data_IF_736995604833
#
_entry.id   IF_736995604833
#
_cell.length_a   1.000
_cell.length_b   1.000
_cell.length_c   1.000
_cell.angle_alpha   90.00
_cell.angle_beta   90.00
_cell.angle_gamma   90.00
#
_symmetry.space_group_name_H-M   'P 1'
#
loop_
_entity.id
_entity.type
_entity.pdbx_description
1 polymer ?
#
# COMPACT_ATOMS: atom_id res chain seq x y z
N UNK A 1 -11.86 -5.51 6.67
CA UNK A 1 -10.75 -5.55 6.88
C UNK A 1 -10.01 -6.60 5.68
N UNK A 2 -10.96 -8.24 5.93
CA UNK A 2 -10.55 -9.40 5.22
C UNK A 2 -11.20 -9.54 3.92
N UNK A 3 -12.48 -8.61 3.52
CA UNK A 3 -13.19 -8.45 2.41
C UNK A 3 -12.17 -7.57 1.63
N UNK A 4 -11.25 -6.72 1.77
CA UNK A 4 -10.46 -5.93 1.12
C UNK A 4 -9.35 -6.80 0.53
N UNK A 5 -8.99 -8.44 0.92
CA UNK A 5 -7.90 -8.69 0.29
C UNK A 5 -8.08 -9.39 -0.90
N UNK A 6 -9.47 -9.53 -1.30
CA UNK A 6 -10.18 -9.61 -2.58
C UNK A 6 -10.21 -8.42 -3.84
N UNK A 7 -9.92 -7.20 -3.61
CA UNK A 7 -9.87 -6.14 -3.98
C UNK A 7 -8.42 -6.41 -5.16
N UNK A 8 -7.64 -6.54 -4.51
CA UNK A 8 -6.05 -6.56 -4.72
C UNK A 8 -5.80 -8.33 -5.82
N UNK A 9 -6.89 -9.54 -5.24
CA UNK A 9 -6.74 -10.40 -5.91
C UNK A 9 -7.53 -10.53 -7.48
N UNK A 10 -8.41 -9.64 -7.63
CA UNK A 10 -9.27 -8.92 -8.32
C UNK A 10 -8.18 -8.66 -9.38
N UNK A 11 -7.34 -7.50 -8.73
CA UNK A 11 -6.89 -6.66 -9.45
C UNK A 11 -5.71 -7.51 -9.98
N UNK A 12 -5.25 -8.40 -9.51
CA UNK A 12 -4.23 -8.89 -10.09
C UNK A 12 -4.37 -9.90 -11.14
N UNK A 13 -5.92 -10.46 -11.26
CA UNK A 13 -6.41 -11.58 -12.51
C UNK A 13 -6.75 -10.65 -13.67
N UNK A 14 -7.36 -9.64 -13.01
CA UNK A 14 -8.12 -8.82 -13.94
C UNK A 14 -7.55 -7.55 -14.65
N UNK A 15 -6.86 -6.85 -14.15
CA UNK A 15 -5.93 -5.59 -14.21
C UNK A 15 -6.82 -4.40 -13.83
N UNK A 16 -8.16 -4.33 -12.83
CA UNK A 16 -8.91 -3.92 -12.05
C UNK A 16 -9.92 -4.31 -11.17
N UNK A 17 -10.26 -3.57 -10.31
CA UNK A 17 -11.12 -4.11 -9.00
C UNK A 17 -12.56 -4.64 -9.70
N UNK A 18 -12.81 -5.99 -9.92
CA UNK A 18 -13.86 -6.88 -10.37
C UNK A 18 -14.84 -7.12 -9.61
N UNK A 19 -14.89 -7.26 -8.17
CA UNK A 19 -15.48 -7.44 -7.08
C UNK A 19 -16.76 -6.80 -7.09
N UNK A 20 -16.92 -5.83 -7.56
CA UNK A 20 -18.45 -5.21 -7.73
C UNK A 20 -19.11 -5.44 -8.60
N UNK A 21 -18.49 -6.73 -9.73
CA UNK A 21 -18.94 -7.36 -10.33
C UNK A 21 -19.37 -9.21 -10.32
N UNK A 22 -18.94 -9.52 -8.82
CA UNK A 22 -18.71 -10.42 -8.18
C UNK A 22 -20.46 -11.19 -8.52
N UNK A 23 -20.83 -11.92 -9.32
CA UNK A 23 -22.31 -12.07 -8.73
C UNK A 23 -22.35 -13.92 -8.74
N UNK A 24 -22.36 -14.75 -7.75
CA UNK A 24 -22.59 -16.38 -7.65
C UNK A 24 -24.29 -16.85 -7.25
N UNK A 25 -24.73 -17.36 -7.63
CA UNK A 25 -26.08 -18.04 -7.33
C UNK A 25 -27.04 -16.93 -7.22
N UNK A 26 -27.13 -15.52 -8.08
CA UNK A 26 -28.46 -15.45 -7.04
C UNK A 26 -28.05 -14.21 -6.16
N UNK A 27 -26.30 -14.37 -5.58
CA UNK A 27 -26.05 -13.35 -4.32
C UNK A 27 -25.13 -12.02 -5.30
N UNK A 28 -25.61 -10.79 -4.37
CA UNK A 28 -25.29 -9.52 -4.78
C UNK A 28 -23.32 -9.68 -4.06
N UNK A 29 -22.78 -8.60 -4.84
CA UNK A 29 -21.14 -8.39 -5.38
C UNK A 29 -21.27 -8.64 -3.59
N UNK A 30 -21.29 -7.98 -2.54
CA UNK A 30 -21.52 -7.59 -1.47
C UNK A 30 -21.30 -8.66 -0.63
N UNK A 31 -22.31 -9.54 -0.79
CA UNK A 31 -22.50 -10.75 -0.59
C UNK A 31 -21.96 -12.14 -0.82
N UNK A 32 -21.39 -11.92 -1.96
CA UNK A 32 -20.32 -12.58 -2.53
C UNK A 32 -19.11 -12.04 -1.76
N UNK A 33 -18.38 -11.30 -1.81
CA UNK A 33 -17.72 -10.48 -1.20
C UNK A 33 -16.97 -11.08 0.67
N UNK A 34 -18.10 -11.02 1.28
CA UNK A 34 -18.86 -10.99 2.53
C UNK A 34 -18.35 -12.75 3.20
N UNK A 35 -19.00 -13.40 1.87
CA UNK A 35 -18.73 -14.74 1.76
C UNK A 35 -17.45 -15.70 1.58
N UNK A 36 -16.53 -14.55 0.51
CA UNK A 36 -15.08 -14.56 0.70
C UNK A 36 -14.18 -14.46 1.91
N UNK A 37 -14.72 -13.12 2.27
CA UNK A 37 -13.82 -12.98 3.55
C UNK A 37 -14.38 -13.63 4.90
N UNK A 38 -15.30 -14.36 5.18
CA UNK A 38 -15.54 -15.65 6.04
C UNK A 38 -14.18 -16.88 5.72
N UNK A 39 -14.98 -17.32 4.59
CA UNK A 39 -13.55 -18.04 4.27
C UNK A 39 -12.06 -18.17 4.00
N UNK A 40 -12.04 -16.80 4.16
CA UNK A 40 -10.09 -16.42 4.06
C UNK A 40 -10.16 -16.35 5.52
N UNK A 41 -11.15 -15.78 7.05
CA UNK A 41 -11.00 -15.74 8.35
C UNK A 41 -10.95 -17.70 8.86
N UNK A 42 -11.79 -18.50 7.75
CA UNK A 42 -11.68 -19.52 8.70
C UNK A 42 -10.40 -20.12 7.81
N UNK A 43 -9.63 -19.72 6.73
CA UNK A 43 -8.49 -20.56 6.84
C UNK A 43 -7.09 -19.80 7.58
N UNK A 44 -7.33 -18.56 7.56
CA UNK A 44 -6.45 -17.73 8.24
C UNK A 44 -6.38 -18.59 10.17
N UNK A 45 -7.52 -18.71 10.33
CA UNK A 45 -7.70 -19.19 11.89
C UNK A 45 -7.01 -20.89 11.97
N UNK A 46 -7.45 -21.47 10.65
CA UNK A 46 -7.25 -22.66 10.20
C UNK A 46 -5.34 -23.00 10.65
N UNK A 47 -4.77 -21.78 10.11
CA UNK A 47 -3.16 -21.86 9.78
C UNK A 47 -2.64 -21.20 10.89
N UNK A 48 -3.50 -20.60 11.65
CA UNK A 48 -3.04 -19.95 12.52
C UNK A 48 -2.94 -20.87 13.89
N UNK A 49 -3.81 -21.29 14.33
CA UNK A 49 -4.18 -23.20 14.97
C UNK A 49 -2.84 -23.96 14.88
N UNK A 50 -2.00 -23.69 13.80
CA UNK A 50 -1.17 -24.87 13.59
C UNK A 50 0.29 -24.28 14.27
N UNK A 51 0.46 -23.45 15.02
CA UNK A 51 1.50 -23.29 16.15
C UNK A 51 2.11 -21.60 15.38
N UNK A 52 2.65 -20.89 16.64
CA UNK A 52 3.21 -19.50 16.13
C UNK A 52 4.38 -19.75 15.35
N UNK A 53 5.38 -20.67 15.16
CA UNK A 53 6.31 -20.72 14.30
C UNK A 53 5.96 -21.13 12.58
N UNK A 54 4.97 -21.44 12.38
CA UNK A 54 4.15 -21.29 11.50
C UNK A 54 3.53 -19.73 10.90
N UNK A 55 3.05 -19.22 11.67
CA UNK A 55 2.37 -17.78 11.41
C UNK A 55 3.67 -16.53 11.47
N UNK A 56 5.03 -16.77 12.22
CA UNK A 56 6.07 -16.00 12.04
C UNK A 56 7.14 -16.59 10.72
N UNK A 57 6.89 -17.42 10.46
CA UNK A 57 7.43 -17.73 8.99
C UNK A 57 6.55 -16.79 8.10
N UNK A 58 5.09 -17.16 7.66
CA UNK A 58 4.27 -16.72 6.88
C UNK A 58 4.47 -14.73 7.01
N UNK A 59 4.60 -14.39 8.56
CA UNK A 59 4.46 -13.28 8.75
C UNK A 59 5.88 -12.39 8.10
N UNK A 60 7.09 -13.49 8.24
CA UNK A 60 8.27 -13.02 7.93
C UNK A 60 8.78 -12.71 6.43
N UNK A 61 7.90 -13.93 5.58
CA UNK A 61 7.99 -13.83 4.23
C UNK A 61 6.75 -12.71 3.87
N UNK A 62 5.93 -12.19 4.21
CA UNK A 62 5.07 -11.13 3.71
C UNK A 62 5.92 -10.16 4.31
N UNK A 63 6.37 -9.58 5.40
CA UNK A 63 7.45 -8.26 5.87
C UNK A 63 8.32 -8.28 4.80
N UNK A 64 8.96 -8.91 4.28
CA UNK A 64 10.21 -8.80 3.38
C UNK A 64 9.16 -8.47 2.13
N UNK A 65 8.61 -9.65 1.57
CA UNK A 65 7.97 -8.81 0.38
C UNK A 65 7.31 -7.35 0.10
N UNK A 66 6.63 -7.06 1.40
CA UNK A 66 6.08 -5.46 1.65
C UNK A 66 7.62 -4.61 1.72
N UNK A 67 8.75 -5.08 2.43
CA UNK A 67 9.78 -4.41 1.88
C UNK A 67 10.36 -4.19 0.68
N UNK A 68 10.53 -5.40 0.01
CA UNK A 68 10.81 -5.43 -1.37
C UNK A 68 9.43 -4.25 -2.16
N UNK A 69 8.71 -4.57 -1.69
CA UNK A 69 7.79 -3.37 -2.75
C UNK A 69 7.90 -2.23 -2.52
N UNK A 70 7.98 -2.04 -1.18
CA UNK A 70 8.52 -0.13 -0.80
C UNK A 70 10.24 -0.34 -1.71
N UNK A 71 11.05 -1.00 -1.72
CA UNK A 71 12.15 -0.66 -2.42
C UNK A 71 12.30 -0.57 -3.98
N UNK A 72 11.24 -1.30 -4.75
CA UNK A 72 10.78 -0.92 -6.14
C UNK A 72 10.25 0.67 -6.41
N UNK A 73 9.01 1.32 -5.20
CA UNK A 73 8.58 1.67 -5.26
C UNK A 73 9.27 3.38 -5.27
N UNK A 74 10.49 2.87 -4.32
CA UNK A 74 11.58 3.63 -4.08
C UNK A 74 12.42 4.44 -5.01
N UNK A 75 12.88 2.84 -6.20
CA UNK A 75 13.82 2.85 -7.51
C UNK A 75 12.92 3.78 -8.28
N UNK A 76 11.74 3.22 -8.53
CA UNK A 76 10.87 3.75 -8.95
C UNK A 76 10.63 5.16 -9.86
N UNK A 77 10.46 5.96 -8.66
CA UNK A 77 10.49 7.13 -8.20
C UNK A 77 11.69 8.22 -8.25
N UNK A 78 12.93 7.55 -7.75
CA UNK A 78 14.12 8.30 -8.20
C UNK A 78 14.42 7.84 -9.62
N UNK A 79 14.28 6.94 -10.14
CA UNK A 79 14.21 6.94 -11.53
C UNK A 79 13.60 7.79 -12.41
N UNK A 80 12.34 7.37 -12.32
CA UNK A 80 11.10 8.83 -12.81
C UNK A 80 12.18 10.51 -12.29
N UNK A 81 12.52 10.68 -11.12
CA UNK A 81 12.58 12.13 -10.95
C UNK A 81 13.79 12.14 -12.09
N UNK A 82 15.16 11.32 -12.00
CA UNK A 82 16.31 11.34 -12.43
C UNK A 82 16.46 11.68 -14.30
N UNK A 83 15.39 10.90 -14.76
CA UNK A 83 14.75 10.87 -16.12
C UNK A 83 14.08 12.49 -16.42
N UNK A 84 13.63 12.94 -15.41
CA UNK A 84 12.85 14.31 -15.73
C UNK A 84 13.53 15.43 -15.35
N UNK A 85 14.91 14.95 -15.07
CA UNK A 85 16.10 16.19 -14.89
C UNK A 85 15.97 16.46 -13.15
N UNK A 86 15.37 15.94 -12.58
CA UNK A 86 15.57 16.06 -11.01
C UNK A 86 13.80 16.97 -10.98
N UNK A 87 13.32 17.59 -11.65
CA UNK A 87 11.86 18.32 -11.58
C UNK A 87 10.90 17.73 -11.28
N UNK A 88 10.07 17.98 -10.53
CA UNK A 88 9.07 17.00 -9.90
C UNK A 88 7.70 17.35 -10.27
N UNK A 89 6.68 16.36 -10.47
CA UNK A 89 5.80 16.31 -11.75
C UNK A 89 4.74 17.17 -11.61
N UNK A 90 4.38 17.63 -10.24
CA UNK A 90 3.84 18.66 -10.26
C UNK A 90 4.34 19.69 -8.83
N UNK A 91 4.01 21.01 -8.66
CA UNK A 91 4.21 22.00 -7.79
C UNK A 91 3.63 21.36 -6.65
N UNK A 92 4.60 21.56 -5.67
CA UNK A 92 4.69 20.93 -4.19
C UNK A 92 4.78 22.45 -3.16
N UNK A 93 3.43 22.78 -2.79
CA UNK A 93 3.28 23.44 -1.70
C UNK A 93 3.68 22.39 -0.21
N UNK A 94 5.17 22.41 0.85
CA UNK A 94 5.11 21.60 1.79
C UNK A 94 4.03 22.30 2.82
N UNK A 95 3.96 23.82 2.30
CA UNK A 95 3.37 24.78 4.26
C UNK A 95 1.98 24.66 3.59
N UNK A 96 1.45 24.46 2.77
CA UNK A 96 -0.08 24.14 2.61
C UNK A 96 -0.48 23.36 1.85
N UNK A 97 -2.03 22.34 2.30
CA UNK A 97 -2.28 21.79 1.54
C UNK A 97 -3.29 22.40 0.43
N UNK A 98 -3.28 21.34 -1.12
CA UNK A 98 -3.93 22.14 -1.80
C UNK A 98 -4.93 21.74 -2.23
N UNK A 99 -5.81 21.10 -1.09
CA UNK A 99 -7.42 20.77 -0.66
C UNK A 99 -8.02 21.53 0.59
N UNK A 100 -8.47 22.25 0.09
CA UNK A 100 -9.09 23.89 0.73
C UNK A 100 -9.74 22.88 2.39
N UNK A 101 -10.17 21.91 1.98
CA UNK A 101 -10.76 21.47 3.50
C UNK A 101 -9.71 20.99 4.23
N UNK A 102 -8.60 21.19 4.03
CA UNK A 102 -6.91 20.58 5.36
C UNK A 102 -6.40 22.04 5.08
N UNK A 103 -6.70 23.07 5.05
CA UNK A 103 -5.54 24.09 4.82
C UNK A 103 -5.23 24.91 6.62
N UNK A 104 -6.79 24.15 7.37
CA UNK A 104 -6.52 24.84 8.73
C UNK A 104 -5.82 23.89 9.61
N UNK A 105 -4.80 24.20 10.88
CA UNK A 105 -4.08 23.35 11.30
C UNK A 105 -4.95 22.62 12.19
N UNK A 106 -6.02 22.68 12.14
CA UNK A 106 -6.88 21.46 12.81
C UNK A 106 -7.07 20.53 11.86
N UNK A 107 -7.22 20.69 10.72
CA UNK A 107 -7.53 19.62 10.14
C UNK A 107 -6.73 19.11 9.69
N UNK A 108 -5.79 19.70 9.26
CA UNK A 108 -4.22 18.96 9.26
C UNK A 108 -3.69 17.35 10.35
N UNK A 109 -4.13 18.23 11.68
CA UNK A 109 -4.10 17.29 12.66
C UNK A 109 -4.79 15.96 12.54
N UNK A 110 -5.90 16.09 11.56
CA UNK A 110 -6.93 14.58 11.34
C UNK A 110 -6.06 13.84 11.03
N UNK A 111 -4.66 14.06 9.85
CA UNK A 111 -3.79 13.17 9.42
C UNK A 111 -2.74 12.58 10.29
N UNK A 112 -2.66 13.32 11.97
CA UNK A 112 -1.56 12.19 13.18
C UNK A 112 -2.66 11.22 13.34
N UNK A 113 -4.18 11.25 12.79
CA UNK A 113 -4.83 9.67 13.11
C UNK A 113 -4.23 8.36 12.79
N UNK A 114 -4.31 8.98 10.97
CA UNK A 114 -3.94 8.12 10.38
C UNK A 114 -2.17 7.38 10.52
N UNK A 115 -1.35 8.57 11.33
CA UNK A 115 0.14 8.21 10.98
C UNK A 115 0.19 7.30 12.08
N UNK A 116 -0.98 7.59 13.23
CA UNK A 116 -0.73 6.55 14.23
C UNK A 116 -1.43 5.02 13.93
N UNK A 117 -2.60 5.06 13.11
CA UNK A 117 -2.84 3.74 12.95
C UNK A 117 -1.75 2.98 11.61
N UNK A 118 -0.95 3.73 10.99
CA UNK A 118 -0.45 3.19 9.97
C UNK A 118 1.06 2.45 10.76
N UNK A 119 1.13 3.09 12.41
CA UNK A 119 2.01 1.92 13.36
C UNK A 119 1.22 1.36 14.26
N UNK A 120 -0.06 0.95 14.14
CA UNK A 120 -0.75 0.09 14.83
C UNK A 120 -0.12 -1.23 14.47
N UNK A 121 -0.49 -2.35 15.89
CA UNK A 121 -0.37 -3.70 15.75
C UNK A 121 1.33 -3.79 16.23
N UNK A 122 1.75 -2.99 16.77
CA UNK A 122 3.55 -2.42 17.60
C UNK A 122 2.49 -3.59 19.04
N UNK A 123 1.13 -3.20 19.41
CA UNK A 123 1.01 -3.62 20.60
C UNK A 123 0.59 -5.63 20.43
N UNK A 124 0.13 -5.92 19.41
CA UNK A 124 0.13 -7.38 19.17
C UNK A 124 1.68 -8.12 19.45
N UNK A 125 2.64 -7.40 19.27
CA UNK A 125 4.11 -8.39 19.33
C UNK A 125 4.15 -8.38 20.79
N UNK A 126 3.59 -7.64 21.55
CA UNK A 126 3.98 -7.91 22.88
C UNK A 126 3.15 -9.14 23.10
N UNK A 127 2.67 -10.07 22.78
CA UNK A 127 2.15 -11.57 22.97
C UNK A 127 3.23 -12.44 22.51
N UNK A 128 4.40 -11.74 21.85
CA UNK A 128 5.80 -12.80 21.42
C UNK A 128 6.65 -12.37 22.40
N UNK A 129 6.41 -11.82 23.49
CA UNK A 129 7.61 -11.22 24.26
C UNK A 129 8.38 -12.53 25.27
N UNK A 130 7.68 -12.65 25.23
CA UNK A 130 7.95 -14.71 26.21
C UNK A 130 8.84 -15.76 25.59
N UNK A 131 8.78 -15.49 24.57
CA UNK A 131 8.93 -16.39 23.16
C UNK A 131 10.70 -15.79 22.30
N UNK A 132 10.93 -15.06 22.89
CA UNK A 132 11.77 -14.24 22.18
C UNK A 132 13.02 -14.45 23.19
N UNK A 133 14.26 -15.01 22.36
CA UNK A 133 15.56 -15.13 23.43
C UNK A 133 15.94 -13.49 23.58
N UNK A 134 16.33 -13.64 25.01
CA UNK A 134 16.74 -12.76 25.84
C UNK A 134 15.64 -11.71 25.95
N UNK A 135 14.39 -11.81 25.66
CA UNK A 135 13.25 -10.26 25.80
C UNK A 135 13.73 -9.32 26.09
N UNK A 136 14.05 -9.28 27.29
CA UNK A 136 14.73 -7.49 27.72
C UNK A 136 15.50 -6.39 26.82
N UNK A 137 16.38 -7.75 25.91
CA UNK A 137 17.26 -6.70 25.39
C UNK A 137 16.88 -7.10 23.68
N UNK A 138 16.37 -7.96 23.50
CA UNK A 138 15.92 -8.05 21.90
C UNK A 138 14.76 -7.73 21.33
N UNK A 139 13.96 -7.93 22.17
CA UNK A 139 12.21 -7.33 21.84
C UNK A 139 12.42 -5.29 21.96
N UNK A 140 13.43 -4.87 23.31
CA UNK A 140 13.29 -3.50 22.91
C UNK A 140 13.93 -3.01 21.92
N UNK A 141 15.41 -3.80 21.69
CA UNK A 141 16.19 -3.11 20.65
C UNK A 141 15.47 -3.36 18.85
N UNK A 142 14.18 -4.50 18.97
CA UNK A 142 13.61 -5.08 17.32
C UNK A 142 12.63 -4.07 17.64
N UNK A 143 12.10 -3.58 18.45
CA UNK A 143 10.40 -2.47 17.98
C UNK A 143 11.76 -1.22 18.07
N UNK A 144 11.78 -0.56 18.64
CA UNK A 144 13.18 0.94 18.44
C UNK A 144 13.63 0.72 16.78
N UNK A 145 14.46 -0.55 16.40
CA UNK A 145 14.37 -0.48 15.17
C UNK A 145 13.45 -0.80 14.07
N UNK A 146 12.66 -1.52 14.54
CA UNK A 146 11.29 -1.37 13.23
C UNK A 146 10.82 -0.09 13.48
N UNK A 147 10.31 0.53 14.87
CA UNK A 147 9.98 2.09 14.31
C UNK A 147 10.80 3.35 13.67
N UNK A 148 12.01 3.00 13.87
CA UNK A 148 12.91 3.66 12.65
C UNK A 148 12.88 3.29 11.47
N UNK A 149 13.05 1.92 11.09
CA UNK A 149 12.68 1.16 9.97
C UNK A 149 11.29 1.79 8.89
N UNK A 150 10.67 1.46 9.53
CA UNK A 150 9.07 2.25 9.53
C UNK A 150 8.58 3.81 9.33
N UNK A 151 9.22 4.65 10.43
CA UNK A 151 9.23 6.05 9.70
C UNK A 151 10.03 6.44 8.60
N UNK A 152 11.00 5.91 8.59
CA UNK A 152 11.90 6.46 7.45
C UNK A 152 11.01 5.84 6.10
N UNK A 153 11.29 4.50 6.12
CA UNK A 153 10.68 3.81 4.66
C UNK A 153 9.07 4.67 4.55
N UNK A 154 8.36 4.84 5.50
CA UNK A 154 6.77 5.33 5.14
C UNK A 154 7.23 6.74 4.37
N UNK A 155 7.95 7.78 5.60
CA UNK A 155 8.12 9.08 5.03
C UNK A 155 8.99 9.02 3.31
N UNK A 156 10.00 8.33 3.29
CA UNK A 156 10.78 8.60 2.33
C UNK A 156 9.86 7.85 0.86
N UNK A 157 9.30 7.17 1.31
CA UNK A 157 8.04 5.90 -0.47
C UNK A 157 6.82 7.17 -0.27
N UNK A 158 6.20 7.72 0.82
CA UNK A 158 4.94 9.40 0.25
C UNK A 158 6.24 10.10 -0.49
N UNK A 159 7.02 10.96 -0.01
CA UNK A 159 7.75 11.37 -0.52
C UNK A 159 8.02 11.80 -2.05
N UNK A 160 9.01 10.96 -2.18
CA UNK A 160 9.42 9.95 -3.23
C UNK A 160 8.26 9.93 -4.11
N UNK A 161 7.07 9.16 -3.71
CA UNK A 161 5.85 9.36 -5.09
C UNK A 161 5.30 10.38 -5.11
N UNK A 162 5.17 11.32 -4.17
CA UNK A 162 4.49 12.70 -4.27
C UNK A 162 5.46 13.62 -5.13
N UNK A 163 6.54 13.43 -5.22
CA UNK A 163 7.12 14.84 -6.77
C UNK A 163 7.33 13.79 -7.48
N UNK A 164 7.39 12.32 -7.90
CA UNK A 164 7.06 11.75 -8.95
C UNK A 164 6.09 11.24 -9.85
N UNK A 165 5.09 11.79 -9.19
CA UNK A 165 3.26 11.73 -10.06
C UNK A 165 2.54 12.85 -9.80
N UNK A 166 1.91 12.92 -10.66
CA UNK A 166 0.91 14.07 -10.77
C UNK A 166 -0.27 13.51 -9.84
N UNK A 167 -0.47 13.34 -8.41
CA UNK A 167 -1.55 12.76 -8.28
C UNK A 167 -2.60 13.39 -7.71
N UNK A 168 -2.31 14.86 -8.11
CA UNK A 168 -3.41 15.50 -7.53
C UNK A 168 -4.54 15.40 -9.62
N UNK A 169 -4.21 15.57 -10.86
CA UNK A 169 -4.57 14.85 -11.87
C UNK A 169 -5.07 13.62 -11.38
N UNK A 170 -4.63 12.94 -10.98
CA UNK A 170 -5.15 11.12 -10.56
C UNK A 170 -6.12 11.22 -9.92
N UNK A 171 -6.32 12.00 -9.07
CA UNK A 171 -7.27 11.73 -7.80
C UNK A 171 -8.32 12.80 -8.36
N UNK A 172 -8.35 13.93 -8.85
CA UNK A 172 -9.22 14.46 -9.80
C UNK A 172 -10.00 13.48 -10.27
N UNK A 173 -10.43 12.48 -10.84
CA UNK A 173 -10.90 11.87 -11.36
C UNK A 173 -11.67 10.60 -10.47
N UNK A 174 -13.05 11.28 -10.83
CA UNK A 174 -14.14 11.13 -9.56
C UNK A 174 -14.48 8.71 -9.74
N UNK A 175 -13.66 8.84 -10.46
CA UNK A 175 -13.45 7.33 -10.26
C UNK A 175 -12.95 6.78 -9.33
N UNK A 176 -11.87 7.30 -8.66
CA UNK A 176 -11.41 6.98 -7.54
C UNK A 176 -11.75 6.98 -6.50
N UNK A 177 -11.52 5.97 -5.75
CA UNK A 177 -11.95 5.41 -4.27
C UNK A 177 -10.96 4.73 -2.91
N UNK A 178 -11.57 4.90 -2.18
CA UNK A 178 -10.82 3.93 -1.22
C UNK A 178 -10.21 2.51 -1.52
N UNK A 179 -11.37 1.59 -2.38
CA UNK A 179 -10.74 0.46 -2.70
C UNK A 179 -10.52 0.80 -3.55
N UNK A 180 -10.04 1.38 -4.74
CA UNK A 180 -9.14 0.74 -5.90
C UNK A 180 -8.18 2.10 -5.72
N UNK A 181 -7.68 2.71 -5.12
CA UNK A 181 -6.89 3.93 -4.93
C UNK A 181 -5.51 3.22 -4.85
N UNK A 182 -4.60 2.56 -4.50
CA UNK A 182 -3.40 1.93 -4.53
C UNK A 182 -3.48 1.40 -5.83
N UNK A 183 -4.70 0.65 -6.53
CA UNK A 183 -4.19 0.36 -7.78
C UNK A 183 -4.40 1.34 -8.62
N UNK A 184 -4.91 2.22 -8.83
CA UNK A 184 -4.77 3.22 -9.72
C UNK A 184 -3.54 4.35 -9.62
N UNK A 185 -2.83 4.73 -8.28
CA UNK A 185 -1.83 5.01 -7.74
C UNK A 185 -0.26 4.40 -8.29
N UNK A 186 -0.64 2.84 -8.38
CA UNK A 186 0.39 2.22 -8.70
C UNK A 186 0.43 1.87 -9.97
N UNK A 187 -0.63 2.56 -11.12
CA UNK A 187 -0.58 2.09 -12.63
C UNK A 187 -0.51 3.56 -12.92
N UNK A 188 -0.34 4.67 -12.24
CA UNK A 188 -0.30 5.84 -12.97
C UNK A 188 1.70 6.12 -12.80
N UNK A 189 2.23 5.27 -11.54
CA UNK A 189 3.50 5.18 -11.43
C UNK A 189 4.53 4.73 -12.03
N UNK A 190 3.27 3.85 -12.97
CA UNK A 190 3.91 2.72 -13.73
C UNK A 190 3.83 3.35 -15.39
N UNK A 191 3.26 3.96 -15.23
CA UNK A 191 2.73 4.63 -17.06
C UNK A 191 3.49 6.14 -16.76
N UNK A 192 3.78 6.72 -15.73
CA UNK A 192 4.95 8.04 -15.45
C UNK A 192 5.96 7.46 -16.04
N UNK A 193 6.29 6.37 -15.43
CA UNK A 193 7.83 5.56 -15.71
C UNK A 193 8.45 4.97 -17.11
N UNK A 194 6.95 4.50 -17.97
CA UNK A 194 7.08 4.63 -19.22
C UNK A 194 6.65 5.81 -20.33
N UNK A 195 6.25 6.69 -19.82
CA UNK A 195 6.46 8.00 -20.20
C UNK A 195 7.63 8.75 -20.31
N UNK A 196 8.44 8.72 -18.95
CA UNK A 196 9.79 9.16 -18.76
C UNK A 196 10.81 8.75 -19.79
N UNK A 197 10.82 7.10 -20.21
CA UNK A 197 11.28 5.91 -20.78
C UNK A 197 11.28 6.30 -22.37
N UNK A 198 10.58 7.48 -22.48
CA UNK A 198 9.88 7.75 -24.27
C UNK A 198 9.27 6.76 -24.52
N UNK A 199 8.71 5.29 -24.30
CA UNK A 199 7.73 4.44 -24.77
C UNK A 199 6.60 5.19 -25.01
N UNK A 200 6.20 4.17 -26.12
CA UNK A 200 4.64 4.41 -26.69
C UNK A 200 3.47 4.54 -25.86
N UNK A 201 2.77 5.36 -26.18
CA UNK A 201 1.24 5.68 -25.06
C UNK A 201 0.91 4.24 -24.21
N UNK A 202 0.42 3.16 -25.70
CA UNK A 202 -0.15 1.98 -25.63
C UNK A 202 1.04 1.37 -24.55
N UNK A 203 2.44 0.80 -24.89
CA UNK A 203 3.03 0.34 -24.15
C UNK A 203 3.74 0.98 -22.83
N UNK A 204 3.52 2.34 -22.29
CA UNK A 204 3.32 2.69 -21.00
C UNK A 204 2.29 2.46 -20.54
N UNK A 205 1.05 2.74 -20.69
CA UNK A 205 -0.20 1.87 -20.53
C UNK A 205 -0.41 0.70 -19.97
N UNK A 206 0.21 -0.30 -20.76
CA UNK A 206 0.84 -1.80 -20.19
C UNK A 206 1.48 -2.16 -19.17
N UNK A 207 2.52 -1.37 -19.59
CA UNK A 207 3.36 -0.90 -18.09
C UNK A 207 3.08 -1.03 -16.64
N UNK A 208 1.94 0.58 -17.28
CA UNK A 208 1.20 0.71 -15.84
C UNK A 208 -0.08 -0.35 -15.34
N UNK A 209 -0.31 -1.23 -15.84
CA UNK A 209 -1.20 -2.37 -15.51
C UNK A 209 -0.33 -2.98 -14.83
N UNK A 210 0.81 -3.60 -15.62
CA UNK A 210 1.24 -4.12 -14.92
C UNK A 210 2.12 -4.60 -13.93
N UNK A 211 2.46 -3.40 -13.92
CA UNK A 211 2.84 -2.56 -12.49
C UNK A 211 1.75 -2.74 -11.22
N UNK A 212 0.90 -1.97 -11.33
CA UNK A 212 -0.42 -1.77 -10.45
C UNK A 212 -0.57 -3.35 -10.34
N UNK A 213 -0.86 -4.31 -11.40
CA UNK A 213 -1.41 -5.90 -10.95
C UNK A 213 -0.25 -6.44 -9.61
N UNK A 214 1.36 -5.87 -9.60
CA UNK A 214 2.26 -6.80 -9.07
C UNK A 214 1.91 -5.82 -7.74
N UNK A 215 1.89 -4.75 -7.93
CA UNK A 215 2.50 -3.51 -6.58
C UNK A 215 1.03 -3.52 -6.07
N UNK A 216 -0.11 -3.76 -6.42
CA UNK A 216 -1.15 -2.67 -5.36
C UNK A 216 -2.04 -3.47 -5.43
#
# INVERSE_FOLDING_TARGET
>A
TSAKVWVPFSTFLYGSDMTQHWRIAGLEPTQVVGLLAVAWMILVTVVASKGINKIARITAVGGIAVMCLNLVLLLVSITILLLNGGHFAQDINFLASPNPGYQSGLAMLSFVVFAIFAYGGIEAVGGLVDKTENPEKNFAKGIVFAAIVISIGYSLAIFLWGVSTNWQQVLSNGSVNLGNITYVLMKSLGMTLGNALHLSPEASLSLGVWFARITG
#
